data_IF_818533642841
#
_entry.id   IF_818533642841
#
_cell.length_a   1.000
_cell.length_b   1.000
_cell.length_c   1.000
_cell.angle_alpha   90.00
_cell.angle_beta   90.00
_cell.angle_gamma   90.00
#
_symmetry.space_group_name_H-M   'P 1'
#
loop_
_entity.id
_entity.type
_entity.pdbx_description
1 polymer ?
#
# COMPACT_ATOMS: atom_id res chain seq x y z
N UNK A 1 4.04 -3.03 13.01
CA UNK A 1 5.45 -4.11 13.49
C UNK A 1 6.60 -4.43 12.01
N UNK A 2 7.67 -3.54 11.73
CA UNK A 2 8.63 -4.21 10.94
C UNK A 2 9.13 -5.54 11.64
N UNK A 3 8.95 -7.02 11.10
CA UNK A 3 9.09 -7.90 11.55
C UNK A 3 10.85 -7.81 11.01
N UNK A 4 11.56 -8.15 12.37
CA UNK A 4 13.41 -7.85 12.29
C UNK A 4 13.42 -9.59 12.58
N UNK A 5 13.89 -9.91 11.03
CA UNK A 5 14.05 -10.98 11.05
C UNK A 5 14.99 -11.50 11.76
N UNK A 6 15.84 -10.44 12.77
CA UNK A 6 17.10 -10.88 13.60
C UNK A 6 16.82 -10.61 15.27
N UNK A 7 15.58 -10.56 15.65
CA UNK A 7 15.06 -9.85 16.98
C UNK A 7 15.81 -11.21 17.70
N UNK A 8 16.44 -10.89 18.86
CA UNK A 8 17.43 -11.92 19.70
C UNK A 8 16.17 -12.82 20.65
N UNK A 9 14.89 -12.89 20.34
CA UNK A 9 13.31 -13.73 20.98
C UNK A 9 12.89 -14.84 19.76
N UNK A 10 13.71 -14.81 19.09
CA UNK A 10 13.73 -16.25 17.86
C UNK A 10 14.40 -16.77 17.66
N UNK A 11 14.19 -18.04 16.92
CA UNK A 11 15.82 -18.74 16.47
C UNK A 11 16.09 -18.57 15.30
N UNK A 12 15.59 -16.96 14.62
CA UNK A 12 16.51 -16.21 13.73
C UNK A 12 17.74 -16.12 13.74
N UNK A 13 18.24 -16.03 14.87
CA UNK A 13 19.82 -16.48 14.94
C UNK A 13 20.19 -17.50 13.89
N UNK A 14 19.49 -18.56 13.56
CA UNK A 14 19.80 -19.53 12.40
C UNK A 14 19.77 -18.80 10.86
N UNK A 15 19.08 -17.79 10.75
CA UNK A 15 18.59 -17.69 9.24
C UNK A 15 20.02 -16.84 8.84
N UNK A 16 21.13 -16.47 10.05
CA UNK A 16 22.23 -16.12 9.63
C UNK A 16 23.66 -16.81 8.66
N UNK A 17 22.62 -18.30 8.58
CA UNK A 17 23.30 -18.86 7.94
C UNK A 17 23.19 -18.97 6.71
N UNK A 18 24.59 -18.46 5.64
CA UNK A 18 24.44 -18.21 4.21
C UNK A 18 24.15 -18.87 3.65
N UNK A 19 23.45 -20.16 3.64
CA UNK A 19 22.51 -21.07 2.92
C UNK A 19 21.20 -21.15 3.20
N UNK A 20 20.45 -20.18 3.91
CA UNK A 20 18.80 -19.79 3.71
C UNK A 20 18.56 -19.20 2.71
N UNK A 21 17.90 -18.98 2.10
CA UNK A 21 17.56 -18.63 0.74
C UNK A 21 16.36 -17.60 1.30
N UNK A 22 16.34 -16.54 0.51
CA UNK A 22 14.67 -15.43 1.40
C UNK A 22 13.70 -15.76 0.82
N UNK A 23 13.69 -17.27 -0.05
CA UNK A 23 12.14 -18.12 -0.24
C UNK A 23 11.74 -18.73 0.84
N UNK A 24 13.14 -19.20 1.20
CA UNK A 24 12.39 -20.02 2.62
C UNK A 24 12.12 -18.94 3.84
N UNK A 25 12.68 -18.24 4.07
CA UNK A 25 12.68 -17.09 5.25
C UNK A 25 10.77 -16.57 4.75
N UNK A 26 10.79 -16.24 3.74
CA UNK A 26 9.31 -15.39 3.44
C UNK A 26 8.15 -17.23 3.38
N UNK A 27 8.38 -18.11 3.25
CA UNK A 27 7.56 -19.21 3.34
C UNK A 27 7.29 -19.07 5.00
N UNK A 28 8.31 -19.16 5.71
CA UNK A 28 8.36 -19.21 7.32
C UNK A 28 7.65 -18.22 8.23
N UNK A 29 7.65 -16.65 7.64
CA UNK A 29 6.94 -15.61 7.71
C UNK A 29 5.37 -15.61 7.49
N UNK A 30 5.01 -16.55 5.83
CA UNK A 30 3.54 -17.13 5.79
C UNK A 30 3.19 -17.71 6.60
N UNK A 31 3.67 -18.24 7.16
CA UNK A 31 3.03 -19.78 8.19
C UNK A 31 3.20 -19.53 9.44
N UNK A 32 3.50 -17.74 9.67
CA UNK A 32 3.41 -17.13 11.13
C UNK A 32 2.25 -16.41 11.51
N UNK A 33 1.37 -16.71 12.95
CA UNK A 33 0.03 -15.87 13.12
C UNK A 33 0.18 -14.61 13.26
N UNK A 34 1.09 -14.04 12.87
CA UNK A 34 1.94 -12.36 13.27
C UNK A 34 0.83 -11.45 12.15
N UNK A 35 -0.09 -10.95 12.07
CA UNK A 35 -0.41 -10.31 11.37
C UNK A 35 0.32 -9.00 10.85
N UNK A 36 0.93 -8.56 9.72
CA UNK A 36 1.45 -7.42 9.36
C UNK A 36 1.43 -7.26 8.16
N UNK A 37 1.11 -5.64 7.70
CA UNK A 37 0.97 -4.94 6.58
C UNK A 37 2.63 -4.49 5.76
N UNK A 38 3.64 -3.81 6.23
CA UNK A 38 4.93 -3.44 5.68
C UNK A 38 5.90 -3.98 6.00
N UNK A 39 6.72 -4.63 4.92
CA UNK A 39 7.96 -5.22 5.00
C UNK A 39 8.96 -4.33 4.88
N UNK A 40 10.18 -4.17 5.36
CA UNK A 40 11.46 -3.64 4.93
C UNK A 40 12.18 -5.06 4.91
N UNK A 41 13.38 -5.09 4.05
CA UNK A 41 13.98 -5.73 3.82
C UNK A 41 15.50 -5.31 4.56
N UNK A 42 16.31 -5.85 5.33
CA UNK A 42 17.73 -5.45 6.48
C UNK A 42 18.59 -5.33 5.31
N UNK A 43 19.50 -3.94 5.38
CA UNK A 43 20.45 -3.85 4.30
C UNK A 43 21.37 -5.32 3.98
N UNK A 44 21.88 -5.76 4.42
CA UNK A 44 22.69 -6.88 4.12
C UNK A 44 22.53 -7.89 3.16
N UNK A 45 20.59 -7.76 3.32
CA UNK A 45 20.05 -8.48 2.44
C UNK A 45 19.50 -8.15 0.99
N UNK A 46 20.07 -6.38 0.74
CA UNK A 46 19.45 -5.46 -0.48
C UNK A 46 20.61 -6.14 -1.54
N UNK A 47 19.90 -6.36 -2.41
CA UNK A 47 20.93 -6.47 -4.22
C UNK A 47 20.88 -7.87 -4.22
N UNK A 48 21.68 -8.22 -5.57
CA UNK A 48 21.60 -9.55 -5.51
C UNK A 48 22.72 -10.58 -4.79
N UNK A 49 22.24 -11.77 -4.66
CA UNK A 49 22.68 -13.14 -4.23
C UNK A 49 22.64 -14.15 -5.14
N UNK A 50 23.58 -14.25 -5.76
CA UNK A 50 23.65 -15.57 -6.38
C UNK A 50 23.22 -14.72 -7.70
N UNK A 51 22.04 -15.82 -8.25
CA UNK A 51 21.59 -15.09 -9.53
C UNK A 51 19.61 -14.69 -9.19
N UNK A 52 20.15 -14.47 -7.97
CA UNK A 52 18.19 -13.75 -7.46
C UNK A 52 18.71 -12.43 -7.08
N UNK A 53 17.54 -11.65 -7.25
CA UNK A 53 17.26 -9.80 -6.68
C UNK A 53 16.76 -10.47 -5.64
N UNK A 54 17.09 -10.17 -4.65
CA UNK A 54 16.29 -10.42 -3.23
C UNK A 54 15.21 -9.39 -3.08
N UNK A 55 15.61 -8.13 -3.56
CA UNK A 55 14.50 -7.42 -3.21
C UNK A 55 13.19 -7.45 -4.32
N UNK A 56 13.92 -7.78 -5.62
CA UNK A 56 12.61 -8.20 -6.66
C UNK A 56 12.03 -9.72 -6.15
N UNK A 57 12.64 -10.09 -5.26
CA UNK A 57 11.62 -11.59 -5.13
C UNK A 57 10.84 -11.08 -3.86
N UNK A 58 11.42 -10.69 -3.41
CA UNK A 58 10.49 -10.22 -1.50
C UNK A 58 9.48 -8.90 -2.43
N UNK A 59 9.72 -7.92 -3.40
CA UNK A 59 8.55 -7.42 -3.61
C UNK A 59 7.72 -7.84 -4.46
N UNK A 60 7.97 -9.22 -5.48
CA UNK A 60 6.61 -10.11 -6.47
C UNK A 60 6.12 -10.58 -5.00
N UNK A 61 6.33 -11.04 -4.20
CA UNK A 61 6.05 -11.43 -2.69
C UNK A 61 4.87 -10.64 -2.05
N UNK A 62 5.30 -9.72 -1.72
CA UNK A 62 4.03 -8.89 -1.63
C UNK A 62 3.24 -8.71 -2.57
N UNK A 63 3.44 -8.50 -3.37
CA UNK A 63 2.48 -8.23 -4.53
C UNK A 63 1.25 -9.72 -4.20
N UNK A 64 1.81 -10.82 -4.29
CA UNK A 64 0.68 -11.60 -4.25
C UNK A 64 -0.03 -12.13 -2.79
N UNK A 65 0.79 -11.06 -2.10
CA UNK A 65 0.16 -11.43 -0.37
C UNK A 65 -0.77 -10.19 0.16
N UNK A 66 -1.14 -8.96 -0.66
CA UNK A 66 -1.53 -8.04 -0.23
C UNK A 66 -0.76 -7.19 0.78
N UNK A 67 0.79 -7.05 0.62
CA UNK A 67 1.89 -6.57 1.10
C UNK A 67 2.42 -5.53 0.82
N UNK A 68 2.75 -4.45 1.48
CA UNK A 68 3.41 -2.76 1.27
C UNK A 68 5.00 -3.63 1.34
N UNK A 69 5.80 -3.32 0.31
CA UNK A 69 7.24 -3.31 0.71
C UNK A 69 7.79 -1.89 -0.09
N UNK A 70 8.97 -1.84 1.15
CA UNK A 70 9.50 -0.67 0.87
C UNK A 70 10.75 -1.38 0.02
N UNK A 71 11.11 -0.65 -0.65
CA UNK A 71 12.21 -0.90 -1.38
C UNK A 71 13.38 0.05 -1.08
N UNK A 72 14.26 -0.07 -0.65
CA UNK A 72 15.44 0.88 -0.99
C UNK A 72 16.46 0.63 -1.46
N UNK A 73 17.08 1.97 -2.36
CA UNK A 73 18.61 1.41 -3.10
C UNK A 73 19.12 2.94 -2.88
N UNK A 74 20.35 2.67 -3.32
CA UNK A 74 21.30 4.36 -3.60
C UNK A 74 21.96 4.16 -4.68
N UNK A 75 21.61 3.64 -5.77
CA UNK A 75 22.47 3.37 -6.88
C UNK A 75 22.38 5.18 -8.10
N UNK A 76 23.22 5.68 -7.96
CA UNK A 76 23.32 6.84 -8.55
C UNK A 76 22.35 6.64 -9.81
N UNK A 77 22.76 5.89 -10.53
CA UNK A 77 21.63 5.60 -12.24
C UNK A 77 20.33 5.63 -11.98
N UNK A 78 19.73 5.63 -10.57
CA UNK A 78 18.25 6.30 -10.18
C UNK A 78 17.88 7.63 -10.57
N UNK A 79 19.40 8.30 -10.11
CA UNK A 79 19.28 9.80 -10.67
C UNK A 79 19.48 10.58 -11.80
N UNK A 80 19.81 9.10 -12.46
CA UNK A 80 19.78 9.20 -14.35
C UNK A 80 19.32 8.59 -15.21
N UNK A 81 18.60 10.02 -15.96
CA UNK A 81 17.30 9.62 -17.16
C UNK A 81 18.21 8.58 -17.87
N UNK A 82 16.86 7.51 -18.32
CA UNK A 82 17.05 6.48 -19.38
C UNK A 82 17.97 5.20 -19.01
N UNK A 83 18.47 5.28 -17.71
CA UNK A 83 19.75 4.31 -17.33
C UNK A 83 18.59 2.55 -17.08
N UNK A 84 19.46 1.80 -17.18
CA UNK A 84 18.49 0.43 -16.13
C UNK A 84 19.49 0.66 -14.82
N UNK A 85 17.90 0.56 -14.06
CA UNK A 85 18.35 0.26 -12.44
C UNK A 85 17.42 -0.19 -11.51
N UNK A 86 17.51 -0.17 -10.51
CA UNK A 86 16.53 -0.82 -9.93
C UNK A 86 15.30 -0.72 -9.97
N UNK A 87 14.88 1.21 -9.33
CA UNK A 87 13.51 1.20 -9.79
C UNK A 87 12.90 1.15 -11.38
N UNK A 88 13.53 1.53 -12.18
CA UNK A 88 13.09 1.30 -13.73
C UNK A 88 12.34 -0.07 -13.37
N UNK A 89 13.57 -1.21 -12.95
CA UNK A 89 13.02 -2.60 -13.05
C UNK A 89 11.47 -2.70 -12.46
N UNK A 90 11.52 -2.15 -10.92
CA UNK A 90 9.92 -2.32 -10.57
C UNK A 90 9.01 -1.49 -10.94
N UNK A 91 9.56 -0.54 -11.64
CA UNK A 91 8.48 0.10 -12.57
C UNK A 91 7.94 -0.63 -13.74
N UNK A 92 8.70 -1.40 -14.30
CA UNK A 92 8.56 -2.20 -15.62
C UNK A 92 7.70 -3.66 -15.31
N UNK A 93 7.96 -4.02 -13.93
CA UNK A 93 7.19 -5.36 -13.57
C UNK A 93 5.79 -4.55 -12.67
N UNK A 94 5.57 -3.44 -12.78
CA UNK A 94 4.28 -2.87 -12.58
C UNK A 94 3.82 -3.40 -10.80
N UNK A 95 4.96 -2.87 -10.18
CA UNK A 95 4.80 -3.55 -8.80
C UNK A 95 3.72 -2.81 -7.46
N UNK A 96 2.82 -2.78 -7.68
CA UNK A 96 1.81 -2.17 -7.22
C UNK A 96 1.55 -1.99 -5.80
N UNK A 97 2.24 -2.52 -5.30
CA UNK A 97 2.49 -2.96 -3.72
C UNK A 97 4.16 -2.68 -3.30
N UNK A 98 4.55 -1.68 -4.00
CA UNK A 98 6.02 -1.80 -3.89
C UNK A 98 6.33 -0.04 -3.72
N UNK A 99 7.12 0.73 -2.54
CA UNK A 99 7.56 1.88 -2.54
C UNK A 99 8.95 1.80 -2.68
N UNK A 100 9.09 2.42 -3.66
CA UNK A 100 11.29 2.40 -4.32
C UNK A 100 11.14 4.26 -3.45
N UNK A 101 12.30 3.88 -2.62
CA UNK A 101 13.17 4.53 -1.59
C UNK A 101 14.55 5.38 -2.10
N UNK A 102 14.99 6.31 -2.50
CA UNK A 102 16.56 6.42 -2.70
C UNK A 102 16.83 6.79 -1.44
N UNK A 103 17.83 5.94 -1.13
CA UNK A 103 19.05 5.96 0.17
C UNK A 103 19.83 7.24 0.17
N UNK A 104 20.13 8.29 0.54
CA UNK A 104 21.03 9.29 0.33
C UNK A 104 22.03 9.51 1.43
N UNK A 105 21.82 8.57 2.50
CA UNK A 105 22.98 7.92 3.37
C UNK A 105 24.36 7.63 2.68
N UNK A 106 25.38 8.25 3.59
CA UNK A 106 26.76 8.49 2.80
C UNK A 106 27.28 6.81 3.34
N UNK A 107 26.77 6.46 4.64
CA UNK A 107 27.48 4.93 4.85
C UNK A 107 26.27 3.82 4.49
N UNK A 108 25.02 4.25 3.94
CA UNK A 108 24.19 3.09 3.36
C UNK A 108 23.40 2.49 4.48
N UNK A 109 23.55 2.87 5.45
CA UNK A 109 23.02 2.51 6.93
C UNK A 109 21.70 2.45 7.78
N UNK A 110 21.46 4.00 6.46
CA UNK A 110 19.56 4.26 7.40
C UNK A 110 18.70 3.40 6.50
N UNK A 111 17.09 3.18 6.46
CA UNK A 111 16.42 2.85 6.53
C UNK A 111 15.29 4.07 5.93
N UNK A 112 15.38 4.68 4.91
CA UNK A 112 14.25 5.98 4.81
C UNK A 112 12.68 4.74 4.08
N UNK A 113 12.79 3.67 3.83
CA UNK A 113 11.44 3.52 3.26
C UNK A 113 10.65 3.15 4.47
N UNK A 114 11.51 1.88 5.72
CA UNK A 114 10.93 1.56 7.04
C UNK A 114 10.31 2.88 7.77
N UNK A 115 11.13 4.04 7.57
CA UNK A 115 10.84 5.73 8.40
C UNK A 115 9.59 6.00 7.73
N UNK A 116 9.39 6.21 6.48
CA UNK A 116 8.48 6.29 5.56
C UNK A 116 7.67 5.39 5.88
N UNK A 117 7.10 4.35 6.01
CA UNK A 117 6.60 3.33 6.67
C UNK A 117 5.60 3.17 7.52
N UNK A 118 6.78 3.32 8.65
CA UNK A 118 6.60 3.40 10.10
C UNK A 118 5.55 4.87 9.92
N UNK A 119 5.80 6.07 9.16
CA UNK A 119 4.83 7.34 9.69
C UNK A 119 2.85 6.40 9.43
N UNK A 120 3.18 5.71 8.04
CA UNK A 120 2.07 5.27 7.33
C UNK A 120 1.22 4.65 8.59
N UNK A 121 2.04 3.18 9.17
CA UNK A 121 1.88 1.93 9.87
C UNK A 121 1.08 3.33 11.34
N UNK A 122 1.04 4.55 11.80
CA UNK A 122 0.44 5.15 12.75
C UNK A 122 -1.39 5.87 12.10
N UNK A 123 -1.26 5.27 11.10
CA UNK A 123 -2.60 5.58 10.23
C UNK A 123 -4.36 5.07 11.19
N UNK A 124 -4.94 5.27 11.73
CA UNK A 124 -5.86 4.73 12.23
C UNK A 124 -7.69 4.95 11.24
N UNK A 125 -7.67 4.27 10.76
CA UNK A 125 -8.87 4.55 9.22
C UNK A 125 -10.50 4.16 10.15
N UNK A 126 -10.34 4.66 11.54
CA UNK A 126 -11.44 4.20 11.87
C UNK A 126 -12.04 5.68 12.78
N UNK A 127 -10.55 6.53 12.24
CA UNK A 127 -11.26 8.03 12.61
C UNK A 127 -11.33 8.89 11.59
N UNK A 128 -12.21 9.98 11.71
CA UNK A 128 -12.53 10.20 10.11
C UNK A 128 -11.18 11.66 9.81
N UNK A 129 -11.05 11.41 8.43
CA UNK A 129 -10.14 12.15 7.89
C UNK A 129 -8.73 11.51 7.83
N UNK A 130 -8.62 10.45 8.38
CA UNK A 130 -7.21 9.74 8.64
C UNK A 130 -6.49 9.29 7.65
N UNK A 131 -7.02 9.07 6.18
CA UNK A 131 -6.24 8.70 4.92
C UNK A 131 -4.66 9.60 4.79
N UNK A 132 -4.03 9.14 4.12
CA UNK A 132 -2.42 9.82 4.91
C UNK A 132 -2.08 9.59 3.54
N UNK A 133 -1.66 11.00 2.92
CA UNK A 133 -0.64 11.20 1.58
C UNK A 133 0.74 11.05 2.25
N UNK A 134 2.06 10.40 1.72
CA UNK A 134 3.17 10.31 2.02
C UNK A 134 4.01 11.23 1.88
N UNK A 135 3.60 12.19 0.92
CA UNK A 135 4.21 13.37 -0.06
C UNK A 135 3.95 14.62 1.43
N UNK A 136 5.33 15.40 1.60
CA UNK A 136 5.55 16.29 2.55
C UNK A 136 5.54 16.04 3.85
N UNK A 137 5.99 14.40 4.74
CA UNK A 137 5.52 13.94 5.94
C UNK A 137 6.88 13.97 5.77
N UNK A 138 7.76 14.36 7.45
CA UNK A 138 8.92 14.22 7.97
C UNK A 138 9.08 12.53 8.34
N UNK A 139 10.65 12.61 7.79
CA UNK A 139 11.36 11.16 8.41
C UNK A 139 12.69 11.87 9.53
N UNK A 140 12.41 11.69 10.91
CA UNK A 140 13.44 12.18 11.91
C UNK A 140 14.46 10.91 11.78
N UNK A 141 15.40 11.77 11.67
CA UNK A 141 16.94 10.88 11.69
C UNK A 141 16.95 10.09 10.57
N UNK A 142 16.53 11.03 9.30
CA UNK A 142 17.08 10.17 7.90
C UNK A 142 17.80 11.35 6.98
N UNK A 143 18.82 10.71 6.58
CA UNK A 143 19.33 11.83 5.58
C UNK A 143 18.67 11.96 4.31
N UNK A 144 18.45 13.19 3.90
CA UNK A 144 18.00 14.27 2.83
C UNK A 144 19.28 13.91 1.60
N UNK A 145 18.46 13.40 0.10
CA UNK A 145 19.05 13.66 -0.69
C UNK A 145 19.25 15.18 -1.03
N UNK A 146 20.07 15.97 -1.74
CA UNK A 146 20.02 17.05 -1.69
C UNK A 146 20.63 16.79 -3.91
N UNK A 147 19.34 17.13 -4.10
CA UNK A 147 18.93 16.33 -5.67
C UNK A 147 18.62 17.90 -6.61
N UNK A 148 19.47 18.02 -7.40
CA UNK A 148 19.25 19.06 -8.58
C UNK A 148 17.84 18.22 -8.68
N UNK A 149 17.16 19.58 -9.98
CA UNK A 149 15.92 19.46 -10.49
C UNK A 149 15.52 18.31 -11.44
N UNK A 150 17.52 18.17 -12.74
CA UNK A 150 17.08 17.15 -13.37
C UNK A 150 17.15 15.33 -12.74
N UNK A 151 18.01 15.58 -11.59
CA UNK A 151 18.33 14.38 -11.16
C UNK A 151 16.79 13.81 -10.09
N UNK A 152 16.02 14.95 -9.54
CA UNK A 152 15.03 14.73 -9.07
C UNK A 152 13.84 14.05 -10.51
N UNK A 153 13.90 15.09 -11.17
CA UNK A 153 12.69 14.03 -12.83
C UNK A 153 13.13 12.82 -12.96
N UNK A 154 14.65 12.55 -12.98
CA UNK A 154 14.64 11.44 -13.59
C UNK A 154 14.71 10.35 -12.69
N UNK A 155 14.56 10.48 -10.98
CA UNK A 155 14.34 9.68 -10.29
C UNK A 155 12.65 9.67 -10.00
N UNK A 156 11.74 10.64 -10.71
CA UNK A 156 10.28 10.53 -10.86
C UNK A 156 9.75 9.75 -11.99
N UNK A 157 10.94 10.02 -13.15
CA UNK A 157 10.85 8.60 -14.05
C UNK A 157 10.52 7.36 -14.00
N UNK A 158 11.01 6.78 -13.14
CA UNK A 158 10.87 6.00 -12.43
C UNK A 158 10.26 5.47 -11.52
N UNK A 159 9.42 6.31 -11.08
CA UNK A 159 8.30 6.38 -9.82
C UNK A 159 8.93 6.23 -8.17
N UNK A 160 10.34 7.01 -8.35
CA UNK A 160 11.45 7.18 -7.08
C UNK A 160 10.61 7.84 -6.14
N UNK A 161 10.83 7.64 -4.82
CA UNK A 161 10.93 8.25 -3.56
C UNK A 161 12.10 8.70 -2.90
N UNK A 162 12.11 9.79 -2.29
CA UNK A 162 13.42 10.15 -1.60
C UNK A 162 13.19 11.20 -0.38
N UNK A 163 13.23 11.22 0.88
CA UNK A 163 14.03 12.80 1.73
C UNK A 163 14.32 13.86 1.46
N UNK A 164 13.84 15.28 1.12
CA UNK A 164 14.47 16.09 0.40
C UNK A 164 14.30 17.31 0.74
N UNK A 165 15.79 18.01 1.37
CA UNK A 165 15.28 19.60 2.16
C UNK A 165 14.39 20.59 0.60
N UNK A 166 13.47 21.27 1.22
CA UNK A 166 13.35 21.99 0.65
C UNK A 166 13.38 23.66 1.47
N UNK A 167 13.89 24.47 1.51
CA UNK A 167 13.94 25.62 1.86
C UNK A 167 14.33 25.43 3.51
N UNK A 168 15.27 24.54 4.40
CA UNK A 168 15.48 23.69 5.26
C UNK A 168 14.31 22.83 6.00
N UNK A 169 13.16 22.84 5.15
CA UNK A 169 12.20 21.88 5.57
C UNK A 169 12.15 20.32 4.95
N UNK A 170 12.95 19.22 5.67
CA UNK A 170 13.02 17.82 5.18
C UNK A 170 11.46 17.35 4.90
N UNK A 171 11.34 16.86 3.89
CA UNK A 171 10.07 16.08 3.94
C UNK A 171 10.04 14.90 2.52
N UNK A 172 9.20 13.93 2.64
CA UNK A 172 9.17 13.03 1.68
C UNK A 172 8.66 13.49 0.58
N UNK A 173 9.35 13.23 -0.72
CA UNK A 173 8.61 13.59 -2.03
C UNK A 173 8.89 12.23 -2.92
N UNK A 174 7.50 11.49 -3.04
CA UNK A 174 6.01 12.64 -3.72
C UNK A 174 5.10 11.10 -3.19
N UNK A 175 5.80 10.08 -2.57
CA UNK A 175 4.64 9.11 -2.30
C UNK A 175 3.98 8.33 -3.45
N UNK A 176 4.69 7.98 -4.53
CA UNK A 176 4.43 6.98 -5.33
C UNK A 176 4.64 5.61 -5.67
N UNK A 177 3.78 4.62 -5.88
CA UNK A 177 4.32 3.22 -5.39
C UNK A 177 5.39 2.81 -7.28
N UNK A 178 5.90 1.95 -7.21
CA UNK A 178 6.26 1.33 -8.16
C UNK A 178 5.62 1.68 -9.46
N UNK A 179 4.33 1.09 -9.50
CA UNK A 179 3.60 1.13 -10.77
C UNK A 179 3.22 2.93 -10.96
N UNK A 180 3.36 3.41 -10.41
CA UNK A 180 2.89 5.30 -10.65
C UNK A 180 1.68 5.54 -9.64
N UNK A 181 0.79 4.29 -8.87
CA UNK A 181 -0.48 4.33 -7.81
C UNK A 181 0.26 5.05 -7.11
N UNK A 182 -1.07 6.02 -6.36
CA UNK A 182 -0.56 6.72 -5.16
C UNK A 182 -0.70 5.84 -4.10
N UNK A 183 0.38 5.85 -2.85
CA UNK A 183 0.30 5.15 -1.93
C UNK A 183 -0.90 4.86 -0.78
N UNK A 184 -1.77 6.48 -0.55
CA UNK A 184 -2.53 6.66 0.05
C UNK A 184 -4.05 5.50 -0.65
N UNK A 185 -4.03 5.39 -1.95
CA UNK A 185 -4.93 4.13 -2.76
C UNK A 185 -4.51 3.21 -2.68
N UNK A 186 -3.37 2.70 -2.62
CA UNK A 186 -2.76 1.30 -2.72
C UNK A 186 -3.25 0.76 -0.53
N UNK A 187 -2.66 1.37 0.15
CA UNK A 187 -2.94 1.67 1.58
C UNK A 187 -4.49 1.14 1.61
N UNK A 188 -5.18 2.32 1.36
CA UNK A 188 -6.89 2.31 1.50
C UNK A 188 -7.19 1.25 1.20
N UNK A 189 -7.38 0.85 -0.21
CA UNK A 189 -8.00 -0.30 -0.52
C UNK A 189 -7.22 -1.31 -0.03
N UNK A 190 -6.70 -1.92 0.55
CA UNK A 190 -5.86 -2.99 1.08
C UNK A 190 -6.85 -2.98 2.49
N UNK A 191 -6.83 -2.01 2.95
CA UNK A 191 -7.49 -1.47 4.21
C UNK A 191 -8.90 -2.09 4.25
N UNK A 192 -9.45 -1.56 2.73
CA UNK A 192 -10.69 -1.27 2.57
C UNK A 192 -11.34 -3.02 2.40
N UNK A 193 -10.64 -3.76 1.64
CA UNK A 193 -10.50 -5.01 1.63
C UNK A 193 -10.85 -5.89 2.86
N UNK A 194 -10.12 -5.86 3.96
CA UNK A 194 -9.43 -6.21 4.70
C UNK A 194 -11.11 -5.92 5.68
N UNK A 195 -11.79 -4.68 5.74
CA UNK A 195 -12.71 -4.31 6.48
C UNK A 195 -14.25 -5.31 5.97
N UNK A 196 -14.25 -4.87 4.73
CA UNK A 196 -15.15 -5.62 4.15
C UNK A 196 -15.37 -7.40 4.93
N UNK A 197 -14.38 -8.21 3.96
CA UNK A 197 -13.97 -8.91 4.55
C UNK A 197 -14.41 -9.60 6.19
N UNK A 198 -13.29 -8.54 7.44
CA UNK A 198 -13.71 -9.23 8.72
C UNK A 198 -15.33 -8.57 8.80
N UNK A 199 -16.34 -7.48 8.17
CA UNK A 199 -17.74 -7.39 8.20
C UNK A 199 -18.48 -8.50 7.93
N UNK A 200 -17.87 -9.18 7.27
CA UNK A 200 -18.57 -10.14 6.54
C UNK A 200 -18.47 -11.89 7.19
N UNK A 201 -17.24 -11.74 7.64
CA UNK A 201 -16.72 -12.98 8.97
C UNK A 201 -17.31 -11.94 10.05
N UNK A 202 -17.41 -11.18 10.41
CA UNK A 202 -17.99 -11.14 11.48
C UNK A 202 -19.76 -11.34 12.50
N UNK A 203 -20.29 -10.94 11.00
CA UNK A 203 -21.29 -11.41 10.75
C UNK A 203 -21.85 -12.66 10.77
N UNK A 204 -21.45 -13.91 9.99
CA UNK A 204 -21.19 -15.18 9.99
C UNK A 204 -21.12 -15.48 11.54
N UNK A 205 -19.65 -15.63 12.09
CA UNK A 205 -19.69 -15.91 13.32
C UNK A 205 -20.03 -15.23 14.48
N UNK A 206 -20.94 -14.02 14.71
CA UNK A 206 -21.50 -13.74 15.48
C UNK A 206 -23.00 -14.11 15.64
N UNK A 207 -23.71 -14.63 14.09
CA UNK A 207 -25.20 -15.20 14.09
C UNK A 207 -25.52 -16.22 14.73
N UNK A 208 -26.34 -16.28 15.75
CA UNK A 208 -26.32 -17.42 16.78
C UNK A 208 -26.93 -18.39 16.14
N UNK A 209 -27.66 -18.52 14.82
CA UNK A 209 -28.46 -19.51 14.05
C UNK A 209 -27.83 -19.37 12.39
N UNK A 210 -28.24 -19.21 11.59
CA UNK A 210 -28.09 -19.45 10.29
C UNK A 210 -28.29 -17.69 9.76
N UNK A 211 -27.47 -17.42 8.71
CA UNK A 211 -28.22 -15.86 7.81
C UNK A 211 -28.94 -17.39 6.72
N UNK A 212 -30.32 -16.90 6.56
CA UNK A 212 -31.14 -17.84 5.89
C UNK A 212 -30.71 -16.97 3.85
N UNK A 213 -31.14 -18.17 2.99
CA UNK A 213 -30.82 -17.84 1.72
C UNK A 213 -32.05 -17.14 1.10
N UNK A 214 -32.08 -15.84 1.47
CA UNK A 214 -33.54 -15.27 1.34
C UNK A 214 -33.17 -13.52 1.19
N UNK A 215 -33.78 -12.78 0.45
CA UNK A 215 -33.69 -11.64 -0.13
C UNK A 215 -33.17 -10.41 1.50
N UNK A 216 -33.73 -11.06 2.76
CA UNK A 216 -33.37 -10.75 4.00
C UNK A 216 -31.85 -10.96 4.68
N UNK A 217 -31.37 -12.52 4.18
CA UNK A 217 -29.95 -13.18 4.48
C UNK A 217 -28.95 -12.26 3.59
N UNK A 218 -29.38 -11.75 2.31
CA UNK A 218 -28.44 -11.13 1.39
C UNK A 218 -28.47 -9.74 1.73
N UNK A 219 -29.52 -9.28 2.29
CA UNK A 219 -29.31 -7.73 2.94
C UNK A 219 -28.58 -7.29 3.95
N UNK A 220 -28.48 -8.67 5.14
CA UNK A 220 -27.50 -8.56 6.00
C UNK A 220 -26.04 -8.47 5.39
N UNK A 221 -26.03 -9.40 4.57
CA UNK A 221 -24.39 -9.39 4.05
C UNK A 221 -23.87 -8.01 3.36
N UNK A 222 -25.18 -7.33 2.56
CA UNK A 222 -24.83 -5.78 1.95
C UNK A 222 -24.76 -4.36 2.82
N UNK A 223 -25.43 -4.77 4.06
CA UNK A 223 -25.17 -3.85 4.88
C UNK A 223 -23.99 -4.10 5.65
N UNK A 224 -23.23 -5.27 5.86
CA UNK A 224 -21.58 -5.28 5.99
C UNK A 224 -20.95 -4.35 5.38
N UNK A 225 -21.17 -4.42 3.87
CA UNK A 225 -20.29 -4.06 2.77
C UNK A 225 -20.37 -2.66 3.12
N UNK A 226 -21.90 -1.91 2.91
CA UNK A 226 -22.41 -0.65 3.08
C UNK A 226 -21.12 -0.44 4.60
N UNK A 227 -21.60 -0.46 5.67
CA UNK A 227 -21.11 -0.15 6.27
C UNK A 227 -19.14 -0.41 6.84
N UNK A 228 -18.53 -0.87 6.02
CA UNK A 228 -17.33 -0.79 5.60
C UNK A 228 -17.12 0.65 4.78
N UNK A 229 -17.97 0.75 3.53
CA UNK A 229 -17.92 2.07 2.42
C UNK A 229 -18.48 3.53 3.21
N UNK A 230 -19.21 3.65 4.16
CA UNK A 230 -18.99 4.19 5.00
C UNK A 230 -18.17 4.28 5.90
N UNK A 231 -17.35 3.41 6.61
CA UNK A 231 -16.60 3.64 7.19
C UNK A 231 -15.12 5.00 6.33
N UNK A 232 -15.14 3.98 5.00
CA UNK A 232 -14.21 4.75 4.17
C UNK A 232 -14.51 5.84 3.59
N UNK A 233 -15.46 6.40 3.49
CA UNK A 233 -16.02 7.48 3.70
C UNK A 233 -16.08 8.95 4.07
N UNK A 234 -16.31 8.27 5.56
CA UNK A 234 -15.65 8.88 6.80
C UNK A 234 -14.17 9.10 6.83
N UNK A 235 -13.57 8.17 7.04
CA UNK A 235 -11.76 8.14 6.97
C UNK A 235 -11.48 9.28 5.80
N UNK A 236 -12.24 9.84 4.90
CA UNK A 236 -11.50 10.04 3.54
C UNK A 236 -10.99 9.74 2.18
N UNK A 237 -10.97 7.80 2.76
CA UNK A 237 -10.74 7.31 1.23
C UNK A 237 -11.52 7.49 0.34
N UNK A 238 -13.01 7.64 0.37
CA UNK A 238 -14.37 7.58 -0.70
C UNK A 238 -14.96 9.07 -0.58
N UNK A 239 -14.93 9.79 -1.90
CA UNK A 239 -15.59 10.79 -1.86
C UNK A 239 -16.82 10.64 -2.88
N UNK A 240 -18.04 11.93 -3.20
CA UNK A 240 -18.90 12.06 -4.71
C UNK A 240 -17.98 12.07 -5.27
N UNK A 241 -17.87 11.51 -6.35
CA UNK A 241 -17.53 11.62 -7.63
C UNK A 241 -18.21 10.82 -8.65
N UNK A 242 -17.65 10.89 -9.86
CA UNK A 242 -18.18 10.25 -11.44
C UNK A 242 -17.02 8.95 -11.26
N UNK A 243 -17.75 8.03 -11.69
CA UNK A 243 -16.86 6.75 -12.53
C UNK A 243 -16.11 7.05 -13.90
N UNK A 244 -15.56 6.01 -14.47
CA UNK A 244 -14.94 5.98 -15.61
C UNK A 244 -16.07 6.25 -16.52
N UNK A 245 -17.00 5.55 -16.46
CA UNK A 245 -18.17 6.05 -17.42
C UNK A 245 -18.85 7.54 -17.28
N UNK A 246 -18.83 7.86 -16.53
CA UNK A 246 -19.33 9.52 -16.25
C UNK A 246 -20.52 9.48 -15.43
N UNK A 247 -20.57 8.40 -14.66
CA UNK A 247 -22.10 8.05 -13.83
C UNK A 247 -21.20 9.05 -12.45
N UNK A 248 -22.53 9.54 -11.80
CA UNK A 248 -22.20 10.34 -10.76
C UNK A 248 -22.71 9.72 -9.13
N UNK A 249 -22.25 9.64 -8.38
CA UNK A 249 -22.36 8.31 -7.09
C UNK A 249 -21.84 9.69 -5.70
N UNK A 250 -23.27 9.98 -5.62
CA UNK A 250 -23.72 11.55 -4.40
C UNK A 250 -23.03 11.06 -3.07
N UNK A 251 -22.76 9.43 -3.12
CA UNK A 251 -22.25 8.90 -1.42
C UNK A 251 -20.93 8.14 -1.42
N UNK A 252 -20.30 8.57 -2.42
CA UNK A 252 -19.15 8.21 -3.30
C UNK A 252 -19.04 6.61 -3.63
N UNK A 253 -19.93 5.83 -3.17
CA UNK A 253 -20.16 4.79 -3.44
C UNK A 253 -21.57 3.91 -3.59
N UNK A 254 -21.64 2.90 -4.32
CA UNK A 254 -23.07 1.54 -4.92
C UNK A 254 -22.71 0.36 -4.42
N UNK A 255 -23.34 -0.09 -3.42
CA UNK A 255 -23.48 -1.43 -3.79
C UNK A 255 -24.59 -2.06 -3.94
N UNK A 256 -23.95 -3.63 -5.09
CA UNK A 256 -25.11 -3.93 -6.18
C UNK A 256 -25.49 -5.36 -5.69
N UNK A 257 -26.31 -5.71 -5.74
CA UNK A 257 -26.66 -6.85 -5.73
C UNK A 257 -27.73 -7.87 -6.53
N UNK A 258 -26.73 -8.88 -7.09
CA UNK A 258 -27.38 -9.68 -7.91
C UNK A 258 -29.21 -10.14 -7.42
N UNK A 259 -29.92 -10.33 -8.31
CA UNK A 259 -31.57 -11.41 -7.80
C UNK A 259 -30.68 -12.47 -7.44
N UNK A 260 -31.49 -12.70 -6.34
CA UNK A 260 -31.30 -14.03 -5.50
C UNK A 260 -31.68 -15.26 -6.73
N UNK A 261 -32.86 -14.83 -7.36
CA UNK A 261 -33.61 -15.72 -8.08
C UNK A 261 -32.03 -16.24 -9.48
N UNK A 262 -31.46 -15.27 -10.07
CA UNK A 262 -30.29 -15.53 -10.61
C UNK A 262 -29.27 -16.54 -10.02
N UNK A 263 -29.08 -16.91 -8.92
CA UNK A 263 -27.94 -17.54 -7.86
C UNK A 263 -28.90 -19.14 -7.33
N UNK A 264 -29.88 -19.33 -7.68
CA UNK A 264 -30.22 -20.31 -6.90
C UNK A 264 -29.22 -21.13 -6.84
N UNK A 265 -28.59 -21.43 -8.17
CA UNK A 265 -27.83 -23.02 -8.16
C UNK A 265 -26.53 -22.63 -6.88
N UNK A 266 -26.06 -21.84 -6.39
CA UNK A 266 -25.10 -21.69 -5.29
C UNK A 266 -25.77 -21.96 -4.01
N UNK A 267 -27.06 -21.64 -3.79
CA UNK A 267 -27.99 -22.59 -2.87
C UNK A 267 -27.36 -23.68 -2.52
N UNK A 268 -26.83 -24.57 -2.68
CA UNK A 268 -26.61 -25.97 -2.53
C UNK A 268 -24.74 -25.44 -1.92
N UNK A 269 -24.20 -24.72 -2.18
CA UNK A 269 -22.93 -24.79 -1.98
C UNK A 269 -22.69 -23.47 -0.93
N UNK A 270 -23.82 -22.78 -0.43
CA UNK A 270 -23.91 -22.13 0.64
C UNK A 270 -23.03 -20.67 0.70
N UNK A 271 -22.28 -20.69 -0.52
CA UNK A 271 -21.58 -19.03 -0.87
C UNK A 271 -22.32 -18.43 -1.66
N UNK A 272 -22.37 -17.25 -1.17
CA UNK A 272 -23.24 -15.83 -1.69
C UNK A 272 -21.99 -15.38 -2.46
N UNK A 273 -22.15 -15.42 -3.65
CA UNK A 273 -21.38 -14.62 -4.62
C UNK A 273 -21.55 -13.54 -5.40
N UNK A 274 -23.60 -12.74 -5.25
CA UNK A 274 -23.82 -12.06 -5.58
C UNK A 274 -23.76 -10.70 -5.58
N UNK A 275 -22.71 -9.99 -4.05
CA UNK A 275 -22.83 -8.86 -3.84
C UNK A 275 -21.49 -8.04 -4.52
N UNK A 276 -21.43 -6.73 -4.82
CA UNK A 276 -20.80 -6.05 -5.70
C UNK A 276 -20.80 -4.62 -5.31
N UNK A 277 -20.00 -4.08 -5.36
CA UNK A 277 -19.72 -2.47 -5.10
C UNK A 277 -18.24 -1.78 -6.12
N UNK A 278 -19.37 -0.55 -6.31
CA UNK A 278 -18.16 0.72 -6.79
C UNK A 278 -18.07 1.73 -6.11
N UNK A 279 -16.53 2.01 -5.68
CA UNK A 279 -16.42 3.01 -4.87
C UNK A 279 -14.80 3.79 -5.78
N UNK A 280 -15.53 5.59 -5.28
CA UNK A 280 -15.29 6.66 -5.90
C UNK A 280 -13.79 7.45 -4.49
N UNK A 281 -12.57 6.73 -5.06
CA UNK A 281 -11.59 7.37 -4.66
C UNK A 281 -11.50 8.88 -4.20
N UNK A 282 -11.71 9.09 -3.41
CA UNK A 282 -11.55 10.84 -2.55
C UNK A 282 -10.06 11.50 -3.68
N UNK A 283 -8.96 10.87 -3.65
CA UNK A 283 -7.93 11.57 -4.45
C UNK A 283 -7.07 12.88 -3.25
N UNK A 284 -5.83 13.08 -3.56
CA UNK A 284 -5.42 14.26 -3.13
C UNK A 284 -4.97 15.32 -3.52
N UNK A 285 -4.87 16.72 -3.23
CA UNK A 285 -4.37 17.36 -3.83
C UNK A 285 -2.82 17.33 -3.04
N UNK A 286 -1.66 17.62 -4.10
CA UNK A 286 -0.14 17.65 -3.32
C UNK A 286 0.47 18.51 -4.22
N UNK A 287 -0.64 19.77 -5.09
CA UNK A 287 0.17 21.01 -5.12
C UNK A 287 -0.99 21.69 -6.20
N UNK A 288 -0.76 22.77 -6.38
CA UNK A 288 -1.64 24.14 -6.81
C UNK A 288 -0.41 24.40 -7.58
N UNK A 289 -1.19 25.33 -9.12
CA UNK A 289 -0.81 26.58 -9.69
C UNK A 289 -1.63 27.73 -9.62
N UNK A 290 -1.34 29.25 -9.03
CA UNK A 290 -1.97 30.01 -8.59
C UNK A 290 -1.40 30.81 -9.60
N UNK A 291 -2.14 31.92 -10.09
CA UNK A 291 -1.73 33.04 -11.13
C UNK A 291 -2.72 34.15 -10.85
N UNK A 292 -2.26 35.18 -11.03
CA UNK A 292 -2.98 36.48 -10.40
C UNK A 292 -2.27 37.99 -10.83
N UNK A 293 -3.18 38.60 -11.31
CA UNK A 293 -3.06 39.95 -11.74
C UNK A 293 -2.50 41.13 -11.03
N UNK A 294 -1.31 41.64 -10.87
CA UNK A 294 -1.63 42.86 -9.40
C UNK A 294 -1.95 44.57 -10.62
N UNK A 295 -2.71 44.59 -10.47
CA UNK A 295 -3.05 46.01 -11.02
C UNK A 295 -2.70 47.24 -10.07
N UNK A 296 -2.01 48.24 -11.09
CA UNK A 296 -1.42 49.82 -9.73
C UNK A 296 -3.02 50.35 -10.27
#
# INVERSE_FOLDING_TARGET
>A
EVLNLNSAKNPVSVIGQAEQSIASDLAKISNTPVKFFYVGLDRKYRGVTGAVDNQMFVAKWCEGSGKVFGWADHDEKILKAGTSNSFARAKNQNLRNTLCVFDASKNRDEYPEVAILGRAATVNFNVANSVLILAYKKGPGISTADLTSGQLAAMQSYNGNAFISVDGNVMFYNGAMADGTWFDTVQGVEWLTQKVRNNVFNLFYTSTTKIPWTDTGVAMVNQQVTLALELARTNGLIAPGYDNEGVFYADGYKVISTPLELLQSQKGKRIWEGTSFIAIGSGALQGAVISGTFVQ
#
